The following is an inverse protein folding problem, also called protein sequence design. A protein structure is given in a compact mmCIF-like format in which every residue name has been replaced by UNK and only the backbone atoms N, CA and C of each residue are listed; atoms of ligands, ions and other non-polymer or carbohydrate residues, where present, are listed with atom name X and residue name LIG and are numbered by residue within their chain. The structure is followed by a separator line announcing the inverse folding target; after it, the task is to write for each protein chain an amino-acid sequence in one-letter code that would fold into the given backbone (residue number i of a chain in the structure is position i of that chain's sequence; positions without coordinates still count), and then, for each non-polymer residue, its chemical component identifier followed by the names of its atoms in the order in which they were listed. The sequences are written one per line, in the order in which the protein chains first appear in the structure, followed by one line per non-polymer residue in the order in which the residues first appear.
data_IF_456436980919
#
_entry.id   IF_456436980919
#
_cell.length_a   1.000
_cell.length_b   1.000
_cell.length_c   1.000
_cell.angle_alpha   90.00
_cell.angle_beta   90.00
_cell.angle_gamma   90.00
#
_symmetry.space_group_name_H-M   'P 1'
#
loop_
_entity.id
_entity.type
_entity.pdbx_description
1 polymer ?
#
# COMPACT_ATOMS: atom_id res chain seq x y z
N UNK A 1 52.63 -28.22 40.34
CA UNK A 1 52.69 -28.84 39.39
C UNK A 1 51.80 -28.32 38.25
N UNK A 2 51.80 -27.91 37.10
CA UNK A 2 51.02 -26.73 36.33
C UNK A 2 50.27 -27.48 35.71
N UNK A 3 49.19 -27.25 35.39
CA UNK A 3 48.46 -26.97 34.00
C UNK A 3 46.76 -26.69 34.07
N UNK A 4 47.12 -25.06 32.87
CA UNK A 4 46.42 -23.78 32.79
C UNK A 4 45.50 -25.22 31.73
N UNK A 5 43.65 -24.63 32.07
CA UNK A 5 43.22 -24.71 30.75
C UNK A 5 42.22 -23.11 30.49
N UNK A 6 42.80 -22.62 29.35
CA UNK A 6 42.34 -21.10 28.82
C UNK A 6 40.90 -21.70 28.24
N UNK A 7 39.79 -21.23 27.78
CA UNK A 7 39.06 -20.72 26.34
C UNK A 7 37.92 -22.63 26.20
N UNK A 8 37.00 -22.42 25.93
CA UNK A 8 36.48 -21.19 25.07
C UNK A 8 35.23 -20.50 25.50
N UNK A 9 35.06 -19.27 25.64
CA UNK A 9 33.46 -18.34 25.70
C UNK A 9 32.87 -17.54 25.02
N UNK A 10 33.35 -17.61 23.34
CA UNK A 10 33.04 -17.07 22.62
C UNK A 10 31.98 -17.93 21.69
N UNK A 11 31.21 -18.17 21.28
CA UNK A 11 30.12 -18.92 20.09
C UNK A 11 28.66 -18.80 20.15
N UNK A 12 28.04 -18.34 21.07
CA UNK A 12 26.16 -18.42 20.96
C UNK A 12 25.88 -17.34 20.90
N UNK A 13 26.05 -16.35 20.26
CA UNK A 13 25.41 -15.02 20.31
C UNK A 13 25.12 -14.23 19.04
N UNK A 14 25.03 -14.77 18.11
CA UNK A 14 25.01 -14.61 16.66
C UNK A 14 23.77 -15.43 15.57
N UNK A 15 22.80 -15.55 16.20
CA UNK A 15 21.54 -16.12 15.63
C UNK A 15 20.13 -15.77 16.13
N UNK A 16 20.39 -14.59 15.95
CA UNK A 16 18.96 -14.31 16.27
C UNK A 16 18.29 -12.34 15.60
N UNK A 17 18.83 -12.27 14.69
CA UNK A 17 18.81 -10.73 13.87
C UNK A 17 18.35 -10.88 12.72
N UNK A 18 17.17 -12.15 12.14
CA UNK A 18 17.21 -12.58 10.91
C UNK A 18 15.59 -12.31 10.56
N UNK A 19 14.99 -11.96 11.62
CA UNK A 19 13.05 -12.24 12.28
C UNK A 19 12.98 -11.27 12.25
N UNK A 20 12.68 -9.65 11.47
CA UNK A 20 11.58 -8.94 11.57
C UNK A 20 11.45 -7.84 10.37
N UNK A 21 11.54 -8.21 8.95
CA UNK A 21 11.21 -8.10 7.62
C UNK A 21 10.01 -8.24 7.57
N UNK A 22 9.36 -7.93 8.64
CA UNK A 22 7.91 -8.92 8.56
C UNK A 22 6.87 -7.97 7.70
N UNK A 23 6.14 -8.76 6.26
CA UNK A 23 5.05 -7.84 5.89
C UNK A 23 4.19 -7.17 6.74
N UNK A 24 4.18 -5.93 6.53
CA UNK A 24 3.10 -5.73 7.56
C UNK A 24 2.00 -5.27 6.77
N UNK A 25 0.61 -5.00 7.39
CA UNK A 25 -0.54 -4.96 6.10
C UNK A 25 -0.94 -3.44 6.90
N UNK A 26 -1.32 -2.71 5.78
CA UNK A 26 -1.86 -1.04 5.95
C UNK A 26 -2.78 -0.99 5.01
N UNK A 27 -3.65 0.24 5.64
CA UNK A 27 -5.13 0.44 5.24
C UNK A 27 -4.48 2.33 4.63
N UNK A 28 -4.80 2.14 3.46
CA UNK A 28 -5.25 3.55 2.44
C UNK A 28 -6.34 3.97 2.34
N UNK A 29 -6.83 5.27 2.73
CA UNK A 29 -8.54 5.54 2.44
C UNK A 29 -8.36 6.72 1.19
N UNK A 30 -9.09 6.32 0.30
CA UNK A 30 -8.77 7.37 -0.63
C UNK A 30 -10.40 7.76 -1.27
N UNK A 31 -10.36 9.24 -1.60
CA UNK A 31 -11.76 9.92 -2.35
C UNK A 31 -11.62 9.89 -3.71
N UNK A 32 -12.22 9.33 -4.34
CA UNK A 32 -12.24 9.84 -6.41
C UNK A 32 -13.23 10.62 -6.20
N UNK A 33 -13.56 11.66 -6.88
CA UNK A 33 -14.41 12.09 -7.12
C UNK A 33 -15.44 12.00 -8.62
N UNK A 34 -14.46 11.40 -9.19
CA UNK A 34 -14.57 11.52 -10.83
C UNK A 34 -14.45 9.96 -11.36
N UNK A 35 -14.70 8.88 -10.64
CA UNK A 35 -14.87 7.56 -10.89
C UNK A 35 -15.46 6.37 -11.86
N UNK A 36 -16.78 7.08 -12.41
CA UNK A 36 -17.55 6.80 -13.17
C UNK A 36 -17.04 7.25 -14.35
N UNK A 37 -16.88 8.68 -14.37
CA UNK A 37 -17.28 9.99 -15.42
C UNK A 37 -15.97 9.41 -16.26
N UNK A 38 -14.53 8.99 -15.59
CA UNK A 38 -13.26 8.49 -16.14
C UNK A 38 -12.96 7.55 -15.88
N UNK A 39 -13.75 6.51 -16.00
CA UNK A 39 -13.53 5.28 -15.97
C UNK A 39 -12.53 4.87 -15.25
N UNK A 40 -12.27 5.40 -14.10
CA UNK A 40 -11.11 5.27 -13.21
C UNK A 40 -10.81 3.39 -13.32
N UNK A 41 -9.34 2.84 -13.50
CA UNK A 41 -8.87 1.31 -13.77
C UNK A 41 -8.01 1.37 -12.75
N UNK A 42 -7.84 2.10 -11.52
CA UNK A 42 -6.85 2.40 -10.78
C UNK A 42 -6.33 3.62 -9.62
N UNK A 43 -5.65 3.30 -8.68
CA UNK A 43 -4.44 4.41 -8.48
C UNK A 43 -3.14 3.73 -7.82
N UNK A 44 -2.28 5.12 -7.95
CA UNK A 44 -0.92 4.70 -7.64
C UNK A 44 -0.87 5.25 -6.62
N UNK A 45 -0.10 4.92 -5.55
CA UNK A 45 0.10 5.14 -4.45
C UNK A 45 1.80 5.59 -4.21
N UNK A 46 1.77 7.18 -3.93
CA UNK A 46 2.91 7.85 -4.34
C UNK A 46 3.93 8.20 -2.65
N UNK A 47 5.17 7.56 -2.28
CA UNK A 47 5.66 7.64 -1.31
C UNK A 47 6.58 9.10 -1.30
N UNK A 48 6.66 10.05 -0.60
CA UNK A 48 7.96 11.12 -0.38
C UNK A 48 9.20 10.10 -0.31
N UNK A 49 10.12 10.79 -1.01
CA UNK A 49 11.82 10.03 -0.66
C UNK A 49 12.13 10.94 0.21
N UNK A 50 12.49 10.60 1.35
CA UNK A 50 13.33 11.17 2.45
C UNK A 50 14.66 12.21 1.89
N UNK A 51 15.68 11.11 1.04
CA UNK A 51 16.53 11.77 0.81
C UNK A 51 16.41 12.97 -0.57
N UNK A 52 15.14 13.09 -1.46
CA UNK A 52 15.10 14.10 -2.22
C UNK A 52 13.67 14.87 -2.33
N UNK A 53 13.17 14.68 -1.14
CA UNK A 53 11.85 15.03 -1.10
C UNK A 53 10.81 14.98 -2.00
N UNK A 54 11.01 14.35 -2.81
CA UNK A 54 10.42 13.97 -4.86
C UNK A 54 9.51 12.86 -3.86
N UNK A 55 8.07 12.62 -4.57
CA UNK A 55 7.29 11.55 -4.98
C UNK A 55 7.76 11.10 -5.50
N UNK A 56 7.76 9.03 -5.21
CA UNK A 56 8.22 7.93 -6.40
C UNK A 56 6.89 7.31 -5.46
N UNK A 57 6.75 6.58 -7.22
CA UNK A 57 5.92 5.32 -6.86
C UNK A 57 6.43 4.23 -6.01
N UNK A 58 4.99 3.79 -4.99
CA UNK A 58 5.25 3.17 -3.71
C UNK A 58 4.57 1.55 -4.14
N UNK A 59 2.86 2.37 -4.19
CA UNK A 59 2.43 0.97 -4.65
C UNK A 59 1.23 0.94 -5.60
N UNK A 60 0.48 -0.13 -6.16
CA UNK A 60 -0.32 0.21 -7.43
C UNK A 60 -1.57 -0.31 -6.74
N UNK A 61 -2.56 -0.25 -7.62
CA UNK A 61 -4.62 -0.38 -7.21
C UNK A 61 -4.50 -0.71 -8.46
N UNK A 62 -5.08 -2.04 -9.06
CA UNK A 62 -5.58 -2.38 -10.28
C UNK A 62 -6.77 -2.61 -9.83
N UNK A 63 -7.94 -1.83 -10.38
CA UNK A 63 -9.45 -2.20 -10.07
C UNK A 63 -9.89 -2.91 -11.11
N UNK A 64 -10.46 -4.39 -10.59
CA UNK A 64 -10.95 -5.38 -11.60
C UNK A 64 -11.99 -5.28 -12.09
N UNK A 65 -13.05 -5.17 -10.86
CA UNK A 65 -14.67 -5.40 -11.23
C UNK A 65 -15.34 -4.68 -9.78
N UNK A 66 -16.61 -4.54 -10.19
CA UNK A 66 -17.45 -4.55 -8.98
C UNK A 66 -18.51 -5.12 -9.33
N UNK A 67 -18.81 -5.20 -7.77
CA UNK A 67 -19.77 -6.47 -7.77
C UNK A 67 -21.01 -6.39 -6.60
N UNK A 68 -21.95 -6.43 -6.80
CA UNK A 68 -22.77 -6.94 -5.51
C UNK A 68 -22.45 -7.53 -4.87
N UNK A 69 -22.73 -6.94 -3.58
CA UNK A 69 -22.16 -7.12 -1.54
C UNK A 69 -23.61 -7.37 -1.11
N UNK A 70 -23.24 -8.20 0.12
CA UNK A 70 -24.57 -8.38 1.10
C UNK A 70 -24.89 -6.79 2.06
N UNK A 71 -23.56 -6.15 1.41
CA UNK A 71 -23.58 -4.36 2.33
C UNK A 71 -23.69 -3.36 1.56
N UNK A 72 -23.87 -3.48 0.18
CA UNK A 72 -23.72 -2.83 -0.72
C UNK A 72 -22.68 -3.33 -1.75
N UNK A 73 -22.12 -2.16 -2.85
CA UNK A 73 -21.27 -2.50 -3.72
C UNK A 73 -20.02 -2.59 -3.34
N UNK A 74 -19.43 -3.45 -3.88
CA UNK A 74 -17.02 -3.92 -3.72
C UNK A 74 -16.57 -3.54 -4.58
N UNK A 75 -15.83 -3.16 -4.80
CA UNK A 75 -14.60 -3.49 -5.86
C UNK A 75 -13.42 -4.17 -5.37
N UNK A 76 -13.23 -5.32 -6.19
CA UNK A 76 -12.01 -5.60 -6.48
C UNK A 76 -11.36 -5.49 -7.18
N UNK A 77 -9.76 -5.75 -6.55
CA UNK A 77 -8.64 -5.41 -6.79
C UNK A 77 -7.62 -6.11 -6.94
N UNK A 78 -6.41 -6.05 -7.52
CA UNK A 78 -5.00 -6.27 -7.10
C UNK A 78 -3.85 -5.13 -6.16
N UNK A 79 -3.67 -5.22 -5.63
CA UNK A 79 -2.19 -4.74 -5.12
C UNK A 79 -0.87 -4.80 -5.26
N UNK A 80 -0.32 -4.25 -5.86
CA UNK A 80 1.28 -4.41 -5.75
C UNK A 80 2.17 -3.35 -5.32
N UNK A 81 2.90 -3.31 -4.23
CA UNK A 81 3.87 -2.74 -3.53
C UNK A 81 5.33 -3.13 -4.46
N UNK A 82 6.19 -2.08 -4.81
CA UNK A 82 7.46 -1.75 -5.15
C UNK A 82 8.51 -2.95 -4.61
N UNK A 83 8.25 -2.81 -3.50
CA UNK A 83 9.29 -4.04 -2.42
C UNK A 83 9.14 -5.51 -2.64
N UNK A 84 8.27 -5.54 -3.63
CA UNK A 84 7.90 -7.08 -4.31
C UNK A 84 7.21 -8.33 -3.42
N UNK A 85 6.06 -7.38 -2.60
CA UNK A 85 5.40 -8.15 -2.20
C UNK A 85 4.43 -9.06 -3.11
N UNK A 86 4.01 -10.46 -2.36
CA UNK A 86 3.12 -11.07 -3.73
C UNK A 86 1.54 -10.12 -4.30
N UNK A 87 1.08 -9.90 -4.93
CA UNK A 87 0.08 -9.65 -5.41
C UNK A 87 -1.25 -9.96 -5.06
N UNK A 88 -1.97 -9.58 -4.25
CA UNK A 88 -3.10 -10.74 -3.63
C UNK A 88 -4.55 -9.71 -4.25
N UNK A 89 -5.39 -10.80 -4.78
CA UNK A 89 -6.60 -10.07 -5.06
C UNK A 89 -7.64 -10.13 -3.78
N UNK A 90 -8.10 -8.62 -3.71
CA UNK A 90 -8.87 -8.23 -2.53
C UNK A 90 -10.05 -7.63 -2.85
N UNK A 91 -11.23 -7.15 -2.03
CA UNK A 91 -11.99 -6.29 -2.20
C UNK A 91 -12.48 -5.00 -0.90
N UNK A 92 -13.06 -4.40 -1.55
CA UNK A 92 -13.25 -3.31 -0.55
C UNK A 92 -14.47 -2.84 -0.76
N UNK A 93 -15.51 -2.21 -0.13
CA UNK A 93 -16.48 -1.77 -0.36
C UNK A 93 -16.28 -0.26 -0.56
N UNK A 94 -17.48 0.07 -1.65
CA UNK A 94 -17.62 1.34 -2.57
C UNK A 94 -18.79 2.40 -1.02
N UNK A 95 -18.21 3.52 -0.68
CA UNK A 95 -18.96 4.06 -0.12
C UNK A 95 -18.98 5.14 -1.38
N UNK A 96 -19.93 5.49 -1.69
CA UNK A 96 -20.86 6.23 -2.65
C UNK A 96 -21.47 7.47 -1.69
N UNK A 97 -20.64 9.14 -2.37
CA UNK A 97 -21.29 10.64 -1.51
C UNK A 97 -22.49 10.27 -2.07
N UNK A 98 -23.86 10.53 -1.14
CA UNK A 98 -25.26 10.25 -1.29
C UNK A 98 -25.54 11.62 -2.05
N UNK A 99 -24.94 12.91 -2.44
CA UNK A 99 -25.13 13.74 -2.88
C UNK A 99 -24.64 13.73 -4.68
N UNK A 100 -23.15 13.04 -4.80
CA UNK A 100 -22.68 12.36 -6.06
C UNK A 100 -22.42 11.08 -6.01
N UNK A 101 -22.86 10.71 -7.11
CA UNK A 101 -22.23 8.84 -7.24
C UNK A 101 -21.43 9.41 -8.07
N UNK A 102 -20.83 9.66 -8.44
CA UNK A 102 -19.85 9.15 -9.08
C UNK A 102 -18.36 9.43 -8.28
N UNK A 103 -18.90 10.36 -6.94
CA UNK A 103 -17.50 10.72 -5.93
C UNK A 103 -17.81 9.05 -5.31
N UNK A 104 -16.70 8.89 -4.91
CA UNK A 104 -16.91 7.64 -4.03
C UNK A 104 -14.99 7.34 -3.36
N UNK A 105 -15.48 6.63 -2.45
CA UNK A 105 -14.26 6.66 -1.11
C UNK A 105 -14.23 5.14 -0.66
N UNK A 106 -13.14 4.83 -0.84
CA UNK A 106 -12.09 3.44 -1.11
C UNK A 106 -11.37 3.07 0.42
N UNK A 107 -11.42 2.33 0.62
CA UNK A 107 -10.84 2.05 2.13
C UNK A 107 -10.23 0.79 0.92
N UNK A 108 -8.60 1.03 0.87
CA UNK A 108 -7.62 -0.07 0.23
C UNK A 108 -6.57 -0.88 1.08
N UNK A 109 -6.50 -1.83 0.83
CA UNK A 109 -5.46 -2.68 2.04
C UNK A 109 -4.40 -3.47 0.80
N UNK A 110 -2.91 -2.74 1.52
CA UNK A 110 -1.97 -3.64 0.82
C UNK A 110 -0.49 -4.32 2.05
N UNK A 111 0.12 -4.86 1.48
CA UNK A 111 1.08 -5.45 2.08
C UNK A 111 2.48 -4.28 1.60
N UNK A 112 3.23 -4.13 2.76
CA UNK A 112 4.19 -3.32 2.82
C UNK A 112 5.24 -3.93 3.41
N UNK A 113 6.72 -3.75 3.11
CA UNK A 113 8.08 -3.91 3.87
C UNK A 113 8.82 -2.78 4.22
N UNK A 114 8.13 -1.61 3.10
CA UNK A 114 8.99 -0.48 3.08
C UNK A 114 8.46 0.23 4.78
N UNK A 115 9.45 1.75 5.18
CA UNK A 115 9.28 2.08 6.34
C UNK A 115 8.27 2.89 6.24
N UNK A 116 7.08 3.41 7.08
CA UNK A 116 6.53 4.61 7.25
C UNK A 116 6.78 5.66 6.93
N UNK A 117 6.16 6.47 6.05
CA UNK A 117 6.01 7.63 5.27
C UNK A 117 5.18 8.65 4.99
N UNK A 118 5.37 9.36 4.10
CA UNK A 118 4.28 10.70 4.09
C UNK A 118 3.69 9.64 2.16
N UNK A 119 2.64 9.67 2.05
CA UNK A 119 2.03 9.32 0.78
C UNK A 119 1.03 10.20 0.06
N UNK A 120 0.96 10.30 -0.90
CA UNK A 120 -0.20 10.97 -1.73
C UNK A 120 -0.33 10.14 -3.10
N UNK A 121 -1.84 10.47 -3.57
CA UNK A 121 -2.15 9.19 -4.50
C UNK A 121 -2.60 9.76 -5.84
N UNK A 122 -2.79 8.87 -7.32
CA UNK A 122 -3.15 9.63 -7.89
C UNK A 122 -3.97 8.72 -8.70
N UNK A 123 -5.21 8.76 -9.47
CA UNK A 123 -5.65 7.68 -10.40
C UNK A 123 -5.39 8.03 -11.26
N UNK A 124 -5.46 6.63 -12.13
CA UNK A 124 -5.34 6.51 -13.65
C UNK A 124 -6.42 5.87 -14.06
N UNK A 125 -6.40 5.72 -15.58
CA UNK A 125 -7.59 5.02 -16.46
C UNK A 125 -6.56 4.64 -18.22
N UNK A 126 -7.28 4.16 -19.34
CA UNK A 126 -6.40 4.43 -20.46
C UNK A 126 -5.92 5.56 -21.55
N UNK A 127 -6.38 6.99 -20.66
CA UNK A 127 -6.07 8.27 -20.85
C UNK A 127 -4.81 8.75 -20.00
N UNK A 128 -4.45 7.74 -19.20
CA UNK A 128 -3.58 8.96 -18.52
C UNK A 128 -3.68 8.42 -16.85
N UNK A 129 -2.63 9.38 -15.91
CA UNK A 129 -2.74 9.60 -14.81
C UNK A 129 -3.40 11.02 -14.08
N UNK A 130 -4.25 11.34 -13.07
CA UNK A 130 -4.77 12.59 -12.96
C UNK A 130 -3.51 12.78 -12.02
N UNK A 131 -3.70 14.04 -11.86
CA UNK A 131 -2.22 15.01 -10.84
C UNK A 131 -2.50 13.97 -9.13
N UNK A 132 -1.38 14.40 -8.28
CA UNK A 132 -1.48 14.08 -6.95
C UNK A 132 -2.63 14.58 -6.30
N UNK A 133 -2.63 13.92 -5.30
CA UNK A 133 -4.00 14.32 -4.07
C UNK A 133 -3.04 15.11 -3.52
N UNK A 134 -3.72 16.81 -3.63
CA UNK A 134 -3.05 17.45 -2.25
C UNK A 134 -3.19 16.99 -0.90
N UNK A 135 -4.03 15.80 -0.33
CA UNK A 135 -4.05 15.27 0.67
C UNK A 135 -3.18 14.47 1.16
N UNK A 136 -1.99 14.53 2.09
CA UNK A 136 -1.18 14.06 2.48
C UNK A 136 -1.10 13.12 3.38
N UNK A 137 -0.62 11.77 3.73
CA UNK A 137 -1.38 10.57 4.61
C UNK A 137 -0.57 10.09 4.95
N UNK A 138 -0.26 10.00 6.71
CA UNK A 138 1.11 9.24 6.76
C UNK A 138 0.88 8.11 7.44
N UNK A 139 1.76 6.92 6.20
CA UNK A 139 1.12 5.77 6.86
C UNK A 139 2.58 4.45 7.24
#
# INVERSE_FOLDING_TARGET
MVRRFRALLVGITTVCSLLSGGCQLTYFTISIPDFISKEVSGVWLWRQSPATGLFVRDAQFVFQAVQDGPEGDLLDYIATSSDGATSVPLSTGIVHDGEDTDRITLSLIFARTSEPGVFRASTYNAAGESPLTDEMVSL
#
